data_IF_033039633735
#
_entry.id   IF_033039633735
#
_cell.length_a   1.000
_cell.length_b   1.000
_cell.length_c   1.000
_cell.angle_alpha   90.00
_cell.angle_beta   90.00
_cell.angle_gamma   90.00
#
_symmetry.space_group_name_H-M   'P 1'
#
loop_
_entity.id
_entity.type
_entity.pdbx_description
1 polymer ?
#
# COMPACT_ATOMS: atom_id res chain seq x y z
N UNK A 1 2.30 3.45 -20.97
CA UNK A 1 1.09 4.18 -19.98
C UNK A 1 1.42 3.71 -18.38
N UNK A 2 0.45 4.74 -17.78
CA UNK A 2 1.30 4.54 -16.69
C UNK A 2 -0.14 4.35 -16.02
N UNK A 3 -0.37 3.64 -14.87
CA UNK A 3 -1.71 2.73 -13.75
C UNK A 3 -1.16 2.79 -12.62
N UNK A 4 -1.71 4.45 -12.09
CA UNK A 4 -1.78 4.07 -10.45
C UNK A 4 -2.73 3.08 -9.31
N UNK A 5 -2.96 2.40 -8.94
CA UNK A 5 -3.42 1.90 -7.92
C UNK A 5 -3.56 2.03 -6.57
N UNK A 6 -4.26 2.88 -5.65
CA UNK A 6 -4.41 2.82 -4.82
C UNK A 6 -4.97 2.13 -3.89
N UNK A 7 -4.71 1.56 -2.78
CA UNK A 7 -4.76 0.62 -1.66
C UNK A 7 -5.06 0.74 -0.58
N UNK A 8 -5.91 0.41 0.42
CA UNK A 8 -6.09 0.90 1.68
C UNK A 8 -5.04 0.22 2.69
N UNK A 9 -4.89 -0.56 2.60
CA UNK A 9 -3.95 -1.53 3.57
C UNK A 9 -2.94 -2.82 2.35
N UNK A 10 -1.78 -3.13 2.76
CA UNK A 10 -0.97 -4.01 1.78
C UNK A 10 -1.93 -5.33 2.30
N UNK A 11 -2.32 -6.09 0.45
CA UNK A 11 -3.07 -6.95 0.13
C UNK A 11 -3.97 -6.53 -0.62
N UNK A 12 -4.84 -5.17 0.10
CA UNK A 12 -6.13 -4.66 -1.14
C UNK A 12 -5.27 -4.72 -2.34
N UNK A 13 -4.19 -4.32 -3.12
CA UNK A 13 -4.16 -4.51 -4.41
C UNK A 13 -4.36 -5.74 -4.78
N UNK A 14 -3.69 -6.64 -4.23
CA UNK A 14 -3.54 -7.77 -4.51
C UNK A 14 -4.90 -8.81 -4.85
N UNK A 15 -5.91 -8.49 -3.81
CA UNK A 15 -6.89 -9.34 -3.39
C UNK A 15 -8.24 -8.58 -4.07
N UNK A 16 -7.95 -6.96 -4.69
CA UNK A 16 -9.12 -6.14 -5.47
C UNK A 16 -8.52 -6.25 -6.55
N UNK A 17 -7.63 -6.43 -7.41
CA UNK A 17 -6.81 -5.84 -8.36
C UNK A 17 -5.94 -6.63 -9.14
N UNK A 18 -5.57 -8.12 -8.61
CA UNK A 18 -4.39 -8.68 -8.89
C UNK A 18 -3.99 -8.69 -10.00
N UNK A 19 -5.12 -9.55 -10.65
CA UNK A 19 -5.50 -10.25 -12.11
C UNK A 19 -5.55 -8.99 -13.10
N UNK A 20 -6.04 -7.75 -13.00
CA UNK A 20 -5.92 -6.73 -13.51
C UNK A 20 -4.24 -6.27 -13.54
N UNK A 21 -3.53 -5.85 -12.17
CA UNK A 21 -2.42 -5.69 -12.17
C UNK A 21 -1.63 -6.14 -13.45
N UNK A 22 -1.94 -7.77 -13.12
CA UNK A 22 -0.86 -9.02 -13.53
C UNK A 22 -1.14 -8.46 -15.25
N UNK A 23 -2.44 -8.72 -15.70
CA UNK A 23 -3.10 -8.19 -17.48
C UNK A 23 -2.08 -7.07 -17.90
N UNK A 24 -2.48 -5.72 -17.22
CA UNK A 24 -1.70 -4.64 -17.48
C UNK A 24 -0.12 -4.52 -17.34
N UNK A 25 0.24 -5.07 -16.13
CA UNK A 25 2.06 -5.42 -16.51
C UNK A 25 2.26 -6.09 -18.28
N UNK A 26 1.64 -7.27 -18.25
CA UNK A 26 1.90 -8.12 -19.06
C UNK A 26 1.63 -7.43 -20.48
N UNK A 27 0.66 -6.13 -20.76
CA UNK A 27 0.42 -5.33 -22.29
C UNK A 27 1.61 -4.03 -22.24
N UNK A 28 2.45 -3.98 -20.77
CA UNK A 28 3.28 -3.23 -21.16
C UNK A 28 3.40 -1.76 -20.29
N UNK A 29 2.30 -1.97 -19.03
CA UNK A 29 1.93 -0.84 -18.63
C UNK A 29 3.06 -0.62 -17.44
N UNK A 30 3.61 0.49 -17.41
CA UNK A 30 3.74 0.72 -15.79
C UNK A 30 3.13 0.89 -14.73
N UNK A 31 3.00 0.10 -13.86
CA UNK A 31 1.87 -0.32 -13.24
C UNK A 31 2.39 -0.01 -11.69
N UNK A 32 1.71 1.00 -10.92
CA UNK A 32 2.38 1.44 -9.56
C UNK A 32 1.59 1.61 -8.23
N UNK A 33 1.66 0.62 -7.51
CA UNK A 33 0.74 0.73 -6.24
C UNK A 33 1.59 1.64 -5.17
N UNK A 34 0.12 2.19 -4.38
CA UNK A 34 0.21 3.14 -3.48
C UNK A 34 -0.68 2.44 -2.62
N UNK A 35 0.04 2.08 -1.52
CA UNK A 35 -0.59 1.77 -0.11
C UNK A 35 -0.29 2.38 0.93
N UNK A 36 -1.64 2.82 1.42
CA UNK A 36 -1.81 4.08 1.97
C UNK A 36 -1.43 3.23 3.78
N UNK A 37 -1.97 2.48 4.29
CA UNK A 37 -1.65 1.80 5.54
C UNK A 37 -0.86 0.88 5.71
N UNK A 38 -0.20 0.84 6.82
CA UNK A 38 0.88 -0.89 7.05
C UNK A 38 -0.21 -1.37 7.47
N UNK A 39 -1.34 -1.22 8.17
CA UNK A 39 -2.17 -2.39 8.63
C UNK A 39 -2.03 -3.39 9.68
N UNK A 40 -0.98 -2.43 10.74
CA UNK A 40 -0.67 -2.73 12.15
C UNK A 40 -1.39 -2.46 13.01
N UNK A 41 -2.51 -1.76 12.54
CA UNK A 41 -3.78 -1.05 13.20
C UNK A 41 -4.32 -1.76 14.47
N UNK A 42 -4.15 -3.18 14.30
CA UNK A 42 -4.20 -4.45 15.22
C UNK A 42 -3.60 -5.38 16.19
N UNK A 43 -2.55 -4.97 15.77
CA UNK A 43 -1.06 -5.24 16.19
C UNK A 43 -1.04 -4.98 18.27
N UNK A 44 -1.09 -5.90 18.98
CA UNK A 44 -1.04 -6.21 20.32
C UNK A 44 -2.34 -5.54 21.24
N UNK A 45 -4.14 -5.33 20.37
CA UNK A 45 -5.28 -5.03 20.26
C UNK A 45 -5.80 -6.75 20.69
N UNK A 46 -5.47 -7.75 19.89
CA UNK A 46 -6.06 -9.32 19.89
C UNK A 46 -5.59 -9.48 21.48
N UNK A 47 -6.20 -10.34 22.47
CA UNK A 47 -5.86 -11.37 23.40
C UNK A 47 -5.18 -12.42 22.41
N UNK A 48 -5.14 -12.67 21.15
CA UNK A 48 -4.80 -13.66 20.94
C UNK A 48 -3.03 -13.07 20.08
N UNK A 49 -3.15 -11.98 20.14
CA UNK A 49 -1.43 -11.49 19.77
C UNK A 49 -0.51 -12.25 20.50
N UNK A 50 0.45 -12.51 19.61
CA UNK A 50 2.06 -13.18 20.27
C UNK A 50 2.60 -11.80 21.15
N UNK A 51 2.91 -11.92 22.36
CA UNK A 51 3.63 -11.27 22.64
C UNK A 51 4.99 -10.83 22.03
N UNK A 52 5.78 -11.87 21.20
CA UNK A 52 7.10 -11.38 21.38
C UNK A 52 6.69 -10.68 19.96
N UNK A 53 5.61 -10.72 18.84
CA UNK A 53 5.53 -10.12 18.12
C UNK A 53 5.27 -8.32 17.65
N UNK A 54 6.44 -7.81 17.45
CA UNK A 54 6.13 -6.57 17.54
C UNK A 54 5.34 -5.72 16.84
N UNK A 55 4.80 -4.37 17.00
CA UNK A 55 4.37 -3.55 15.76
C UNK A 55 5.53 -3.44 14.49
N UNK A 56 6.84 -3.12 14.83
CA UNK A 56 7.42 -2.70 13.79
C UNK A 56 8.02 -3.93 12.95
N UNK A 57 7.98 -5.28 13.57
CA UNK A 57 8.23 -6.63 12.77
C UNK A 57 7.34 -6.86 11.92
N UNK A 58 5.77 -6.44 11.78
CA UNK A 58 4.41 -6.77 11.17
C UNK A 58 4.28 -5.97 10.08
N UNK A 59 5.18 -4.60 10.52
CA UNK A 59 5.49 -3.71 9.53
C UNK A 59 6.30 -3.90 8.49
N UNK A 60 7.34 -4.40 8.95
CA UNK A 60 8.55 -4.67 8.02
C UNK A 60 8.11 -6.15 6.99
N UNK A 61 7.22 -6.79 8.03
CA UNK A 61 7.27 -8.07 6.87
C UNK A 61 6.34 -8.17 5.78
N UNK A 62 5.07 -7.59 6.09
CA UNK A 62 3.86 -6.78 5.49
C UNK A 62 4.10 -5.92 4.12
N UNK A 63 5.18 -4.70 4.41
CA UNK A 63 6.24 -4.17 3.73
C UNK A 63 6.46 -5.06 2.47
N UNK A 64 7.19 -6.68 2.75
CA UNK A 64 8.23 -7.41 2.11
C UNK A 64 6.79 -8.07 1.19
N UNK A 65 6.06 -8.77 2.32
CA UNK A 65 5.53 -9.25 1.29
C UNK A 65 4.84 -8.67 0.48
N UNK A 66 4.21 -7.12 -0.01
CA UNK A 66 3.35 -6.53 -0.73
C UNK A 66 4.06 -6.42 -2.03
N UNK A 67 5.78 -6.26 -1.58
CA UNK A 67 6.79 -5.93 -2.53
C UNK A 67 6.55 -7.33 -3.47
N UNK A 68 7.43 -8.03 -2.57
CA UNK A 68 7.24 -9.68 -3.20
C UNK A 68 5.90 -10.19 -4.23
N UNK A 69 4.81 -9.84 -3.34
CA UNK A 69 3.83 -9.79 -4.36
C UNK A 69 3.58 -8.97 -6.08
N UNK A 70 3.76 -7.80 -5.74
CA UNK A 70 4.53 -7.22 -6.97
C UNK A 70 4.83 -7.49 -8.06
N UNK A 71 6.26 -7.84 -7.08
CA UNK A 71 7.28 -8.11 -8.28
C UNK A 71 7.00 -9.35 -8.80
N UNK A 72 5.91 -10.13 -8.32
CA UNK A 72 5.16 -11.58 -9.17
C UNK A 72 4.14 -10.61 -10.30
N UNK A 73 3.17 -9.61 -9.82
CA UNK A 73 2.26 -9.24 -10.64
C UNK A 73 3.06 -8.28 -11.50
N UNK A 74 4.37 -8.11 -11.67
CA UNK A 74 5.12 -7.20 -12.66
C UNK A 74 4.33 -6.01 -12.45
N UNK A 75 4.41 -5.33 -11.42
CA UNK A 75 4.30 -4.33 -10.26
C UNK A 75 5.79 -3.42 -10.69
N UNK A 76 5.81 -2.32 -11.29
CA UNK A 76 6.89 -1.58 -11.45
C UNK A 76 7.76 -0.97 -9.96
N UNK A 77 6.53 -0.56 -9.03
CA UNK A 77 6.47 0.15 -7.87
C UNK A 77 5.76 0.33 -6.51
N UNK A 78 6.07 -0.84 -5.80
CA UNK A 78 5.28 -0.46 -4.75
C UNK A 78 5.50 0.48 -3.38
N UNK A 79 4.76 1.39 -3.33
CA UNK A 79 5.23 2.59 -2.07
C UNK A 79 4.09 3.03 -0.98
N UNK A 80 4.59 2.86 0.17
CA UNK A 80 3.99 3.01 1.71
C UNK A 80 4.04 4.78 1.92
N UNK A 81 2.68 4.37 1.64
CA UNK A 81 2.59 6.42 2.33
C UNK A 81 3.19 6.55 4.02
N UNK A 82 1.94 5.13 4.64
CA UNK A 82 3.27 4.64 5.82
C UNK A 82 1.97 5.47 6.94
N UNK A 83 0.78 5.28 7.20
CA UNK A 83 -0.39 5.45 8.13
C UNK A 83 -0.21 4.27 8.76
N UNK A 84 -0.57 4.53 9.98
CA UNK A 84 -0.61 3.09 10.99
C UNK A 84 -1.71 2.43 11.39
N UNK A 85 -2.86 3.35 10.75
CA UNK A 85 -4.69 2.73 10.39
C UNK A 85 -4.99 2.28 11.66
N UNK A 86 -4.84 2.90 12.87
CA UNK A 86 -5.04 2.37 14.08
C UNK A 86 -6.47 2.92 14.54
N UNK A 87 -6.97 4.19 13.27
CA UNK A 87 -8.33 4.53 13.67
C UNK A 87 -8.86 5.69 12.85
N UNK A 88 -9.77 5.00 11.83
CA UNK A 88 -10.58 5.39 11.20
C UNK A 88 -11.67 6.22 11.29
N UNK A 89 -11.75 6.91 12.68
CA UNK A 89 -12.49 7.69 13.56
C UNK A 89 -11.87 8.96 13.45
N UNK A 90 -10.76 9.16 12.86
CA UNK A 90 -10.35 10.83 12.70
C UNK A 90 -9.38 10.56 11.33
N UNK A 91 -9.93 10.34 9.89
CA UNK A 91 -9.06 10.48 8.73
C UNK A 91 -8.30 11.48 8.39
N UNK A 92 -8.76 12.74 9.01
CA UNK A 92 -8.26 13.57 8.38
C UNK A 92 -6.85 14.12 9.39
N UNK A 93 -6.77 13.44 10.89
CA UNK A 93 -5.35 13.29 11.18
C UNK A 93 -4.80 12.00 10.77
N UNK A 94 -5.07 11.03 10.56
CA UNK A 94 -4.08 10.18 9.53
C UNK A 94 -3.65 10.66 8.13
N UNK A 95 -4.70 11.44 7.31
CA UNK A 95 -4.27 11.63 6.00
C UNK A 95 -3.93 13.57 5.88
N UNK A 96 -2.53 13.47 6.37
CA UNK A 96 -2.08 15.10 6.78
C UNK A 96 -1.83 15.67 5.31
N UNK A 97 -1.63 17.00 5.71
CA UNK A 97 -1.07 17.75 4.11
C UNK A 97 -0.49 17.29 3.99
N UNK A 98 1.25 16.85 4.87
CA UNK A 98 2.59 16.19 4.46
C UNK A 98 1.85 14.83 3.09
N UNK A 99 0.92 14.04 4.20
CA UNK A 99 0.67 12.77 3.16
C UNK A 99 -0.15 13.49 1.81
N UNK A 100 -0.93 14.30 1.52
CA UNK A 100 -1.72 14.87 0.62
C UNK A 100 -0.39 15.84 -0.48
N UNK A 101 0.70 16.48 -0.03
CA UNK A 101 1.63 16.74 -0.62
C UNK A 101 2.76 15.53 -1.57
N UNK A 102 2.99 14.62 -0.26
CA UNK A 102 3.33 13.40 -0.96
C UNK A 102 2.49 12.42 -2.19
N UNK A 103 1.26 12.11 -1.86
CA UNK A 103 0.48 11.62 -2.57
C UNK A 103 0.36 12.94 -4.40
N UNK A 104 0.44 13.97 -4.09
CA UNK A 104 0.02 14.80 -4.91
C UNK A 104 1.71 15.36 -5.71
N UNK A 105 2.90 14.94 -5.29
CA UNK A 105 3.96 14.24 -5.60
C UNK A 105 4.16 13.04 -6.89
N UNK A 106 3.52 12.26 -6.19
CA UNK A 106 3.58 10.70 -7.04
C UNK A 106 3.02 10.61 -7.99
N UNK A 107 1.44 11.68 -7.89
CA UNK A 107 0.60 11.71 -9.21
C UNK A 107 1.51 12.43 -10.33
N UNK A 108 2.51 13.94 -9.54
CA UNK A 108 3.39 14.50 -10.91
C UNK A 108 4.00 13.57 -11.53
N UNK A 109 4.82 12.63 -10.82
CA UNK A 109 6.40 12.02 -10.88
C UNK A 109 5.92 10.96 -12.22
N UNK A 110 4.98 10.26 -11.44
CA UNK A 110 4.45 9.14 -12.36
C UNK A 110 3.14 9.55 -13.47
N UNK A 111 2.50 10.81 -13.67
CA UNK A 111 1.47 10.98 -14.71
C UNK A 111 0.86 10.02 -15.43
N UNK A 112 -0.14 9.51 -14.13
CA UNK A 112 -0.97 8.07 -14.89
C UNK A 112 -1.88 8.74 -15.95
N UNK A 113 -2.39 7.92 -16.74
CA UNK A 113 -3.25 8.33 -17.96
C UNK A 113 -4.31 7.20 -17.64
N UNK A 114 -5.70 7.82 -17.08
CA UNK A 114 -6.87 7.42 -17.61
C UNK A 114 -7.06 7.30 -15.26
#
# INVERSE_FOLDING_TARGET
MTTIVCAAHADDEVIGLGGTIAKLASEGEDVVVIIFFYGAGSVGRLSSWPPWLSREDVVKQRVKESKQAGEILGVHKTIFLGMDGGNLTNPSKEFDSAKKKTLSGLFREYKPEK
#
